data_IF_858296332964
#
_entry.id   IF_858296332964
#
_cell.length_a   1.000
_cell.length_b   1.000
_cell.length_c   1.000
_cell.angle_alpha   90.00
_cell.angle_beta   90.00
_cell.angle_gamma   90.00
#
_symmetry.space_group_name_H-M   'P 1'
#
loop_
_entity.id
_entity.type
_entity.pdbx_description
1 polymer ?
#
# COMPACT_ATOMS: atom_id res chain seq x y z
N UNK A 1 -1.05 -30.90 -10.51
CA UNK A 1 -2.70 -31.04 -10.79
C UNK A 1 -2.16 -31.82 -12.16
N UNK A 2 -3.42 -33.04 -12.86
CA UNK A 2 -3.35 -33.51 -13.79
C UNK A 2 -3.31 -32.59 -15.38
N UNK A 3 -2.98 -33.45 -16.06
CA UNK A 3 -2.72 -32.74 -17.43
C UNK A 3 -4.35 -32.45 -18.65
N UNK A 4 -5.09 -32.53 -17.56
CA UNK A 4 -6.49 -32.66 -18.16
C UNK A 4 -7.44 -30.97 -17.69
N UNK A 5 -6.20 -30.36 -16.49
CA UNK A 5 -6.47 -29.00 -16.03
C UNK A 5 -6.99 -28.01 -17.00
N UNK A 6 -7.85 -27.22 -17.10
CA UNK A 6 -7.66 -25.88 -18.06
C UNK A 6 -7.87 -24.64 -16.85
N UNK A 7 -6.23 -23.90 -17.56
CA UNK A 7 -6.29 -22.68 -16.38
C UNK A 7 -7.46 -21.35 -17.39
N UNK A 8 -7.93 -20.86 -16.62
CA UNK A 8 -8.65 -19.39 -17.24
C UNK A 8 -7.90 -18.30 -16.85
N UNK A 9 -7.90 -17.49 -17.55
CA UNK A 9 -7.61 -15.94 -17.33
C UNK A 9 -8.18 -14.78 -18.12
N UNK A 10 -8.28 -13.82 -17.72
CA UNK A 10 -8.22 -12.77 -18.18
C UNK A 10 -7.66 -12.59 -19.64
N UNK A 11 -7.92 -11.69 -20.71
CA UNK A 11 -7.33 -11.59 -22.13
C UNK A 11 -6.14 -10.58 -22.09
N UNK A 12 -6.33 -10.11 -20.90
CA UNK A 12 -5.59 -9.22 -20.52
C UNK A 12 -4.11 -9.30 -19.52
N UNK A 13 -4.24 -10.36 -19.27
CA UNK A 13 -3.37 -10.81 -17.84
C UNK A 13 -2.15 -11.03 -18.10
N UNK A 14 -1.62 -10.33 -19.27
CA UNK A 14 0.06 -10.10 -19.79
C UNK A 14 0.26 -9.61 -19.18
N UNK A 15 -0.59 -7.91 -19.26
CA UNK A 15 -0.01 -6.03 -19.18
C UNK A 15 0.41 -6.26 -17.35
N UNK A 16 -0.49 -7.34 -16.59
CA UNK A 16 -0.63 -7.38 -15.03
C UNK A 16 0.32 -8.20 -14.80
N UNK A 17 1.11 -9.07 -15.44
CA UNK A 17 2.32 -10.05 -15.91
C UNK A 17 3.62 -9.15 -15.61
N UNK A 18 4.02 -7.95 -16.60
CA UNK A 18 4.40 -7.30 -17.07
C UNK A 18 4.58 -6.53 -15.54
N UNK A 19 3.75 -6.19 -15.60
CA UNK A 19 3.79 -5.14 -13.93
C UNK A 19 4.47 -6.00 -12.66
N UNK A 20 4.19 -6.54 -12.74
CA UNK A 20 4.46 -7.52 -11.33
C UNK A 20 6.17 -7.89 -11.17
N UNK A 21 5.99 -8.58 -12.79
CA UNK A 21 8.05 -8.76 -13.21
C UNK A 21 8.87 -7.87 -13.04
N UNK A 22 8.23 -6.21 -13.52
CA UNK A 22 8.87 -4.84 -12.85
C UNK A 22 9.29 -4.46 -11.79
N UNK A 23 8.00 -5.13 -11.16
CA UNK A 23 7.86 -4.69 -9.82
C UNK A 23 8.36 -5.71 -8.52
N UNK A 24 8.64 -7.39 -8.86
CA UNK A 24 9.02 -8.26 -8.31
C UNK A 24 10.90 -7.38 -7.61
N UNK A 25 11.24 -6.74 -8.13
CA UNK A 25 12.61 -6.49 -7.74
C UNK A 25 11.99 -5.04 -6.31
N UNK A 26 11.14 -4.33 -6.32
CA UNK A 26 10.87 -3.97 -4.98
C UNK A 26 10.19 -4.57 -4.05
N UNK A 27 9.81 -5.85 -4.25
CA UNK A 27 9.40 -7.02 -3.17
C UNK A 27 10.44 -7.20 -3.04
N UNK A 28 11.39 -7.56 -3.14
CA UNK A 28 13.26 -8.21 -2.68
C UNK A 28 13.68 -7.42 -1.48
N UNK A 29 13.19 -5.63 -1.80
CA UNK A 29 13.92 -5.01 -1.06
C UNK A 29 13.15 -5.14 0.73
N UNK A 30 11.76 -5.40 0.35
CA UNK A 30 10.57 -5.87 1.73
C UNK A 30 10.97 -7.66 2.40
N UNK A 31 10.84 -8.03 1.24
CA UNK A 31 10.49 -9.98 1.22
C UNK A 31 12.13 -9.92 1.18
N UNK A 32 13.12 -9.63 1.16
CA UNK A 32 14.36 -10.59 1.16
C UNK A 32 14.65 -10.58 0.05
N UNK A 33 15.69 -11.85 -0.27
CA UNK A 33 16.24 -12.55 -1.20
C UNK A 33 15.49 -14.26 -1.28
N UNK A 34 14.79 -14.27 -0.58
CA UNK A 34 13.62 -15.30 -0.60
C UNK A 34 12.94 -15.27 -2.07
N UNK A 35 12.37 -13.83 -1.91
CA UNK A 35 11.53 -13.73 -3.07
C UNK A 35 11.95 -13.81 -4.51
N UNK A 36 12.16 -15.36 -4.76
CA UNK A 36 12.56 -15.28 -5.91
C UNK A 36 12.13 -15.17 -7.38
N UNK A 37 12.99 -14.61 -8.60
CA UNK A 37 11.99 -14.49 -9.81
C UNK A 37 11.10 -15.37 -10.83
N UNK A 38 11.45 -16.65 -10.12
CA UNK A 38 10.62 -17.74 -10.09
C UNK A 38 8.68 -17.81 -10.22
N UNK A 39 8.65 -17.20 -8.89
CA UNK A 39 7.31 -16.73 -8.84
C UNK A 39 6.66 -16.00 -9.78
N UNK A 40 7.39 -15.58 -10.83
CA UNK A 40 6.99 -14.90 -12.39
C UNK A 40 7.02 -15.96 -13.42
N UNK A 41 6.71 -16.99 -13.52
CA UNK A 41 7.00 -18.22 -14.73
C UNK A 41 5.83 -17.49 -15.93
N UNK A 42 6.49 -18.35 -16.76
CA UNK A 42 5.42 -18.08 -17.97
C UNK A 42 4.19 -18.42 -18.05
N UNK A 43 3.54 -17.83 -17.89
CA UNK A 43 2.42 -18.68 -17.36
C UNK A 43 1.73 -18.49 -18.44
N UNK A 44 0.62 -19.49 -19.21
CA UNK A 44 0.15 -19.38 -20.23
C UNK A 44 -1.37 -20.19 -19.96
N UNK A 45 -2.27 -19.36 -19.81
CA UNK A 45 -3.48 -19.87 -19.37
C UNK A 45 -4.18 -20.90 -20.83
N UNK A 46 -4.56 -21.84 -20.12
CA UNK A 46 -5.45 -22.32 -21.90
C UNK A 46 -6.29 -21.63 -22.58
N UNK A 47 -7.60 -20.63 -21.71
CA UNK A 47 -8.39 -19.90 -21.99
C UNK A 47 -8.37 -18.74 -21.35
N UNK A 48 -8.41 -17.70 -22.84
CA UNK A 48 -8.44 -16.50 -21.75
C UNK A 48 -10.06 -15.75 -21.74
N UNK A 49 -10.79 -15.11 -21.48
CA UNK A 49 -11.70 -14.46 -20.49
C UNK A 49 -11.92 -12.88 -20.60
N UNK A 50 -12.45 -12.47 -22.28
CA UNK A 50 -12.11 -11.04 -22.58
C UNK A 50 -13.69 -10.10 -22.01
N UNK A 51 -14.98 -11.65 -22.06
CA UNK A 51 -16.35 -11.12 -21.84
C UNK A 51 -16.91 -12.19 -20.76
N UNK A 52 -18.19 -11.75 -20.64
CA UNK A 52 -18.52 -13.11 -19.23
C UNK A 52 -18.79 -14.09 -20.48
N UNK A 53 -18.43 -15.08 -19.43
CA UNK A 53 -18.35 -16.42 -20.15
C UNK A 53 -18.75 -17.41 -19.15
N UNK A 54 -19.59 -18.41 -19.97
CA UNK A 54 -19.94 -19.50 -19.08
C UNK A 54 -19.52 -20.52 -19.61
N UNK A 55 -19.42 -21.71 -18.11
CA UNK A 55 -18.87 -22.76 -18.04
C UNK A 55 -19.42 -23.96 -17.12
N UNK A 56 -19.54 -25.02 -17.91
CA UNK A 56 -20.18 -26.60 -16.94
C UNK A 56 -19.12 -27.29 -16.33
N UNK A 57 -18.77 -27.84 -15.40
CA UNK A 57 -18.13 -28.57 -14.79
C UNK A 57 -18.82 -29.15 -13.39
N UNK A 58 -18.89 -31.11 -13.71
CA UNK A 58 -19.68 -31.55 -12.72
C UNK A 58 -21.21 -31.56 -12.97
N UNK A 59 -21.34 -30.36 -13.81
CA UNK A 59 -22.75 -30.55 -13.34
C UNK A 59 -23.22 -29.00 -13.16
N UNK A 60 -22.14 -28.31 -12.37
CA UNK A 60 -22.28 -26.91 -11.87
C UNK A 60 -22.04 -26.12 -12.75
N UNK A 61 -23.06 -24.69 -13.24
CA UNK A 61 -22.40 -23.70 -13.90
C UNK A 61 -21.73 -22.36 -13.33
N UNK A 62 -20.64 -21.66 -14.07
CA UNK A 62 -19.70 -20.83 -13.59
C UNK A 62 -20.16 -20.09 -14.51
N UNK A 63 -20.33 -18.94 -13.78
CA UNK A 63 -20.55 -17.45 -14.80
C UNK A 63 -18.86 -16.75 -14.55
N UNK A 64 -17.65 -16.64 -15.31
CA UNK A 64 -16.82 -16.11 -15.29
C UNK A 64 -16.91 -14.53 -15.95
N UNK A 65 -16.60 -13.57 -14.66
CA UNK A 65 -17.22 -12.11 -15.54
C UNK A 65 -15.52 -11.15 -15.36
N UNK A 66 -15.24 -11.08 -16.51
CA UNK A 66 -14.53 -9.50 -16.52
C UNK A 66 -14.47 -8.55 -15.80
N UNK A 67 -13.84 -7.71 -14.71
CA UNK A 67 -13.96 -6.83 -13.96
C UNK A 67 -12.87 -5.64 -14.44
N UNK A 68 -12.98 -4.24 -14.55
CA UNK A 68 -11.67 -3.38 -15.14
C UNK A 68 -10.69 -3.15 -13.66
N UNK A 69 -11.26 -3.39 -12.92
CA UNK A 69 -10.24 -3.06 -11.49
C UNK A 69 -10.66 -3.35 -10.67
N UNK A 70 -10.35 -3.05 -9.77
CA UNK A 70 -10.02 -3.20 -8.35
C UNK A 70 -8.59 -3.31 -7.32
N UNK A 71 -8.02 -4.37 -6.99
CA UNK A 71 -6.46 -4.99 -6.68
C UNK A 71 -5.79 -4.69 -8.36
N UNK A 72 -6.07 -5.22 -9.27
CA UNK A 72 -5.27 -5.10 -10.65
C UNK A 72 -6.66 -5.37 -11.27
N UNK A 73 -6.25 -4.37 -13.03
CA UNK A 73 -7.42 -4.39 -13.95
C UNK A 73 -7.35 -5.88 -14.81
N UNK A 74 -6.48 -6.93 -14.31
CA UNK A 74 -7.02 -8.13 -14.91
C UNK A 74 -7.75 -9.17 -14.05
N UNK A 75 -8.89 -8.48 -13.39
CA UNK A 75 -10.18 -8.95 -12.50
C UNK A 75 -10.63 -9.73 -13.04
N UNK A 76 -11.12 -11.17 -12.23
CA UNK A 76 -11.98 -12.03 -12.60
C UNK A 76 -12.71 -12.83 -11.82
N UNK A 77 -13.86 -12.13 -11.55
CA UNK A 77 -15.49 -12.95 -10.82
C UNK A 77 -15.32 -14.27 -11.38
N UNK A 78 -15.99 -14.85 -10.22
CA UNK A 78 -16.66 -16.68 -10.36
C UNK A 78 -18.02 -16.26 -9.73
N UNK A 79 -18.94 -16.29 -10.48
CA UNK A 79 -19.99 -16.30 -10.03
C UNK A 79 -20.93 -17.65 -10.33
N UNK A 80 -21.57 -18.41 -9.04
CA UNK A 80 -21.94 -19.52 -9.41
C UNK A 80 -23.52 -19.55 -9.02
N UNK A 81 -24.14 -19.52 -9.61
CA UNK A 81 -25.67 -19.01 -9.87
C UNK A 81 -26.48 -20.11 -8.85
N UNK A 82 -26.48 -21.16 -9.10
CA UNK A 82 -26.92 -22.00 -8.46
C UNK A 82 -27.11 -22.35 -6.75
N UNK A 83 -25.66 -21.74 -6.72
CA UNK A 83 -25.65 -21.34 -4.81
C UNK A 83 -25.77 -20.13 -4.96
N UNK A 84 -25.84 -19.13 -5.35
CA UNK A 84 -26.09 -17.87 -4.84
C UNK A 84 -24.57 -17.16 -4.69
N UNK A 85 -23.68 -17.93 -5.01
CA UNK A 85 -22.20 -17.37 -4.55
C UNK A 85 -21.36 -16.50 -5.74
N UNK A 86 -20.43 -15.49 -5.12
CA UNK A 86 -20.01 -14.83 -5.99
C UNK A 86 -18.82 -14.75 -5.26
N UNK A 87 -17.26 -15.24 -5.98
CA UNK A 87 -15.87 -15.22 -5.49
C UNK A 87 -15.31 -13.91 -6.73
N UNK A 88 -14.64 -13.30 -5.82
CA UNK A 88 -14.26 -12.06 -5.86
C UNK A 88 -12.70 -12.12 -5.90
N UNK A 89 -12.20 -12.46 -4.98
CA UNK A 89 -10.68 -12.64 -5.14
C UNK A 89 -10.31 -11.47 -4.26
N UNK A 90 -9.61 -10.25 -4.29
CA UNK A 90 -8.73 -9.43 -4.10
C UNK A 90 -9.39 -8.29 -4.44
N UNK A 91 -10.46 -8.33 -5.34
CA UNK A 91 -11.09 -7.01 -6.36
C UNK A 91 -11.06 -5.36 -4.81
N UNK A 92 -11.13 -5.71 -3.90
CA UNK A 92 -11.28 -4.71 -2.73
C UNK A 92 -10.19 -5.05 -1.38
N UNK A 93 -9.34 -4.43 -1.77
CA UNK A 93 -8.10 -4.45 -0.07
C UNK A 93 -8.17 -3.08 0.31
N UNK A 94 -7.63 -3.30 1.56
CA UNK A 94 -7.01 -2.05 2.42
C UNK A 94 -6.13 -1.25 1.24
N UNK A 95 -5.64 -1.30 0.51
CA UNK A 95 -4.43 -0.46 -0.35
C UNK A 95 -5.01 -0.43 -1.37
N UNK A 96 -6.19 -0.09 -1.60
CA UNK A 96 -6.22 -0.46 -3.34
C UNK A 96 -5.14 -0.50 -4.53
N UNK A 97 -5.28 -1.52 -5.23
CA UNK A 97 -3.80 -2.41 -5.90
C UNK A 97 -2.74 -2.75 -4.75
N UNK A 98 -1.72 -3.46 -5.22
CA UNK A 98 -0.71 -4.04 -4.99
C UNK A 98 -0.07 -2.46 -3.77
N UNK A 99 0.38 -2.32 -2.66
CA UNK A 99 1.08 -1.41 -1.89
C UNK A 99 2.37 -0.68 -2.97
N UNK A 100 2.93 -2.05 -3.59
CA UNK A 100 4.40 -2.09 -3.87
C UNK A 100 4.15 -1.52 -5.62
N UNK A 101 3.26 -1.69 -6.42
CA UNK A 101 2.89 -1.46 -7.47
C UNK A 101 1.90 -0.58 -8.29
N UNK A 102 1.98 0.13 -9.10
CA UNK A 102 0.84 1.01 -9.54
C UNK A 102 0.41 0.74 -9.95
N UNK A 103 -0.97 -0.43 -9.48
CA UNK A 103 -2.16 -1.49 -10.18
C UNK A 103 -3.23 -0.76 -9.60
N UNK A 104 -4.46 -1.13 -10.57
CA UNK A 104 -5.69 -0.60 -10.17
C UNK A 104 -6.13 0.25 -10.47
N UNK A 105 -6.94 0.98 -10.10
CA UNK A 105 -7.67 1.96 -10.34
C UNK A 105 -9.02 2.10 -9.34
N UNK A 106 -9.24 3.79 -8.96
CA UNK A 106 -10.81 3.95 -8.50
C UNK A 106 -12.06 3.83 -9.09
N UNK A 107 -11.44 4.25 -10.71
CA UNK A 107 -13.03 4.03 -11.53
C UNK A 107 -13.27 2.35 -11.58
N UNK A 108 -12.56 1.90 -12.09
CA UNK A 108 -12.35 0.59 -12.03
C UNK A 108 -13.01 -0.43 -10.83
N UNK A 109 -12.52 0.24 -9.66
CA UNK A 109 -13.27 -0.22 -8.33
C UNK A 109 -14.79 -0.08 -8.13
N UNK A 110 -14.97 1.12 -8.92
CA UNK A 110 -16.05 1.30 -8.74
C UNK A 110 -17.41 0.27 -9.72
N UNK A 111 -16.44 0.53 -10.98
CA UNK A 111 -17.44 -0.38 -11.74
C UNK A 111 -17.37 -1.80 -11.38
N UNK A 112 -16.58 -2.75 -10.18
CA UNK A 112 -16.22 -4.06 -10.12
C UNK A 112 -17.41 -4.06 -8.77
N UNK A 113 -17.38 -3.07 -8.08
CA UNK A 113 -18.45 -2.55 -7.02
C UNK A 113 -19.82 -2.75 -7.73
N UNK A 114 -20.15 -2.14 -8.61
CA UNK A 114 -21.15 -2.03 -9.45
C UNK A 114 -21.91 -3.71 -10.12
N UNK A 115 -21.41 -4.07 -10.35
CA UNK A 115 -20.76 -5.77 -10.75
C UNK A 115 -21.42 -6.57 -9.46
N UNK A 116 -20.40 -6.32 -8.22
CA UNK A 116 -21.41 -7.10 -7.78
C UNK A 116 -23.00 -6.82 -6.78
N UNK A 117 -22.76 -5.38 -6.66
CA UNK A 117 -24.37 -4.54 -6.65
C UNK A 117 -25.39 -5.41 -7.29
N UNK A 118 -25.22 -5.40 -8.65
CA UNK A 118 -25.94 -5.79 -9.74
C UNK A 118 -26.79 -7.32 -9.62
N UNK A 119 -25.72 -8.47 -9.62
CA UNK A 119 -25.72 -9.73 -8.68
C UNK A 119 -26.39 -10.03 -7.50
N UNK A 120 -26.21 -9.54 -6.98
CA UNK A 120 -26.86 -9.19 -4.56
C UNK A 120 -26.80 -10.98 -4.48
N UNK A 121 -25.52 -11.27 -4.83
CA UNK A 121 -25.11 -12.53 -3.93
C UNK A 121 -25.80 -12.75 -2.04
N UNK A 122 -25.72 -13.76 -2.48
CA UNK A 122 -26.43 -14.34 -0.98
C UNK A 122 -24.84 -14.64 -0.15
N UNK A 123 -23.72 -14.93 -1.04
CA UNK A 123 -22.31 -15.59 -0.04
C UNK A 123 -21.73 -14.47 -1.25
N UNK A 124 -20.53 -13.60 -0.53
CA UNK A 124 -19.60 -12.87 -1.09
C UNK A 124 -18.73 -13.59 -0.57
N UNK A 125 -17.64 -14.00 -1.62
CA UNK A 125 -16.48 -14.59 -0.65
C UNK A 125 -14.89 -13.80 -1.66
N UNK A 126 -14.31 -13.05 -0.56
CA UNK A 126 -13.16 -12.79 -0.95
C UNK A 126 -11.76 -13.55 -1.17
N UNK A 127 -10.62 -13.12 -1.38
CA UNK A 127 -9.02 -14.54 -1.42
C UNK A 127 -9.11 -13.82 0.02
N UNK A 128 -8.42 -12.85 0.93
CA UNK A 128 -8.08 -12.95 2.34
C UNK A 128 -8.77 -12.32 3.29
N UNK A 129 -9.81 -13.50 3.61
CA UNK A 129 -10.29 -13.62 4.79
C UNK A 129 -8.93 -13.84 6.11
N UNK A 130 -9.16 -13.47 7.17
CA UNK A 130 -10.32 -11.99 7.62
C UNK A 130 -10.24 -10.87 7.41
N UNK A 131 -9.22 -10.48 6.66
CA UNK A 131 -8.83 -9.19 6.00
C UNK A 131 -9.53 -8.14 5.66
N UNK A 132 -10.70 -9.04 4.48
CA UNK A 132 -11.60 -9.05 3.65
C UNK A 132 -13.03 -9.11 4.48
N UNK A 133 -12.95 -9.10 5.72
CA UNK A 133 -14.08 -9.51 6.00
C UNK A 133 -15.04 -8.42 6.57
N UNK A 134 -14.52 -7.35 6.76
CA UNK A 134 -15.07 -5.96 6.81
C UNK A 134 -16.03 -5.40 5.34
N UNK A 135 -15.90 -6.09 4.30
CA UNK A 135 -16.46 -5.62 3.04
C UNK A 135 -16.86 -6.83 2.76
N UNK A 136 -17.85 -7.90 3.01
CA UNK A 136 -18.38 -9.07 2.91
C UNK A 136 -19.92 -9.04 2.16
N UNK A 137 -19.92 -7.95 2.10
CA UNK A 137 -21.54 -7.60 1.84
C UNK A 137 -21.40 -6.67 0.82
N UNK A 138 -22.78 -7.36 -0.73
CA UNK A 138 -22.50 -6.07 -1.57
C UNK A 138 -23.12 -4.55 -1.05
N UNK A 139 -24.31 -4.96 -0.14
CA UNK A 139 -24.77 -3.68 0.38
C UNK A 139 -23.61 -2.59 1.36
N UNK A 140 -23.41 -2.98 1.88
CA UNK A 140 -21.95 -2.48 2.36
C UNK A 140 -20.96 -2.12 1.44
N UNK A 141 -20.89 -2.74 0.30
CA UNK A 141 -19.88 -2.36 -0.79
C UNK A 141 -20.57 -1.05 -0.94
N UNK A 142 -21.63 -1.14 -1.53
CA UNK A 142 -22.65 0.14 -2.18
C UNK A 142 -22.85 1.69 -1.35
N UNK A 143 -22.55 0.88 -0.22
CA UNK A 143 -22.73 2.27 0.64
C UNK A 143 -21.21 2.98 0.99
N UNK A 144 -20.28 2.15 1.21
CA UNK A 144 -18.59 2.33 0.97
C UNK A 144 -18.03 3.18 -0.51
N UNK A 145 -18.78 2.88 -1.89
CA UNK A 145 -18.57 3.32 -2.83
C UNK A 145 -18.86 4.95 -2.73
N UNK A 146 -19.87 5.18 -2.65
CA UNK A 146 -20.52 6.50 -2.18
C UNK A 146 -19.45 7.55 -1.36
N UNK A 147 -19.17 6.83 -0.63
CA UNK A 147 -17.94 7.69 0.27
C UNK A 147 -16.23 7.54 -0.11
N UNK A 148 -16.40 6.22 -1.05
CA UNK A 148 -14.83 7.08 -2.12
C UNK A 148 -15.34 7.27 -3.37
N UNK A 149 -16.30 7.76 -3.89
CA UNK A 149 -16.52 8.51 -4.90
C UNK A 149 -16.15 9.83 -4.29
N UNK A 150 -17.44 10.25 -3.37
CA UNK A 150 -16.63 11.27 -2.79
C UNK A 150 -15.37 11.89 -2.18
N UNK A 151 -14.70 11.12 -1.94
CA UNK A 151 -12.96 11.19 -1.92
C UNK A 151 -12.29 11.41 -3.21
N UNK A 152 -12.63 10.41 -3.88
CA UNK A 152 -11.72 10.55 -5.53
C UNK A 152 -12.08 11.98 -5.28
N UNK A 153 -13.29 12.38 -5.59
CA UNK A 153 -13.50 13.78 -6.51
C UNK A 153 -12.51 14.89 -5.64
N UNK A 154 -12.90 14.96 -3.92
CA UNK A 154 -12.34 15.94 -3.40
C UNK A 154 -10.30 15.87 -3.71
N UNK A 155 -10.14 14.79 -3.36
CA UNK A 155 -8.74 14.58 -3.57
C UNK A 155 -7.86 15.24 -5.01
N UNK A 156 -9.08 14.79 -6.23
CA UNK A 156 -9.02 15.22 -7.44
C UNK A 156 -8.67 16.88 -7.49
N UNK A 157 -9.53 17.23 -6.67
CA UNK A 157 -9.96 18.84 -6.68
C UNK A 157 -9.13 19.53 -6.07
N UNK A 158 -8.40 18.72 -4.80
CA UNK A 158 -7.44 19.41 -3.95
C UNK A 158 -5.40 19.73 -5.28
N UNK A 159 -5.91 18.46 -5.24
CA UNK A 159 -4.33 18.17 -6.47
C UNK A 159 -4.42 19.01 -7.57
N UNK A 160 -5.22 19.04 -8.13
CA UNK A 160 -5.39 20.12 -9.77
C UNK A 160 -5.92 21.85 -9.04
N UNK A 161 -5.63 21.85 -7.68
CA UNK A 161 -5.88 22.97 -7.19
C UNK A 161 -4.28 23.53 -6.90
N UNK A 162 -3.08 22.33 -6.90
CA UNK A 162 -1.87 22.22 -6.47
C UNK A 162 -1.44 22.39 -5.19
N UNK A 163 -2.36 21.62 -4.37
CA UNK A 163 -2.06 21.13 -3.04
C UNK A 163 -0.89 20.09 -3.14
N UNK A 164 -0.31 20.21 -2.56
CA UNK A 164 0.83 19.07 -2.17
C UNK A 164 0.45 18.09 -0.85
N UNK A 165 0.39 16.75 -1.22
CA UNK A 165 0.57 15.25 -1.15
C UNK A 165 0.34 15.34 0.99
N UNK A 166 1.37 15.99 0.95
CA UNK A 166 1.07 15.89 2.61
C UNK A 166 0.07 17.00 3.17
N UNK A 167 -0.33 18.07 2.68
CA UNK A 167 -1.39 19.37 2.86
C UNK A 167 -2.62 18.46 2.67
N UNK A 168 -2.56 17.81 1.63
CA UNK A 168 -4.14 16.91 1.29
C UNK A 168 -4.65 16.20 2.26
N UNK A 169 -3.65 15.40 2.79
CA UNK A 169 -3.36 14.29 3.53
C UNK A 169 -4.07 15.17 5.44
N UNK A 170 -3.26 16.63 5.56
CA UNK A 170 -3.83 17.06 6.74
C UNK A 170 -4.93 17.70 6.43
N UNK A 171 -5.45 17.91 5.67
CA UNK A 171 -7.24 18.18 5.38
C UNK A 171 -7.75 16.99 5.70
N UNK A 172 -7.49 15.87 6.44
CA UNK A 172 -8.16 15.60 7.06
C UNK A 172 -9.78 14.68 6.23
N UNK A 173 -9.73 14.78 5.07
CA UNK A 173 -10.48 14.61 4.43
C UNK A 173 -11.72 13.16 5.05
N UNK A 174 -13.24 13.90 5.56
CA UNK A 174 -13.77 12.89 5.47
C UNK A 174 -15.45 12.88 4.98
N UNK A 175 -16.20 12.33 4.17
CA UNK A 175 -17.43 12.80 3.36
C UNK A 175 -17.70 13.24 5.07
N UNK A 176 -18.89 14.57 4.19
CA UNK A 176 -19.66 15.08 5.07
C UNK A 176 -21.50 14.36 5.63
N UNK A 177 -21.24 13.24 4.87
CA UNK A 177 -22.79 12.61 5.05
C UNK A 177 -22.02 10.97 6.05
N UNK A 178 -21.02 10.80 6.15
CA UNK A 178 -20.13 9.49 6.56
C UNK A 178 -21.20 9.30 7.95
N UNK A 179 -21.79 10.03 8.44
CA UNK A 179 -22.76 9.48 9.61
C UNK A 179 -23.90 9.33 9.72
N UNK A 180 -24.60 8.88 8.42
CA UNK A 180 -25.70 8.22 7.62
C UNK A 180 -25.21 7.04 7.39
N UNK A 181 -23.74 6.41 7.46
CA UNK A 181 -23.54 5.10 6.92
C UNK A 181 -22.54 4.44 8.37
N UNK A 182 -22.66 4.80 9.34
CA UNK A 182 -21.65 4.21 10.39
C UNK A 182 -21.22 3.28 10.46
N UNK A 183 -21.30 2.47 9.47
CA UNK A 183 -20.89 0.77 9.14
C UNK A 183 -19.92 1.13 8.49
N UNK A 184 -19.38 1.88 7.56
CA UNK A 184 -18.16 2.24 6.64
C UNK A 184 -17.46 3.27 7.36
N UNK A 185 -17.79 3.71 8.26
CA UNK A 185 -16.87 4.23 8.95
C UNK A 185 -15.53 4.12 8.79
N UNK A 186 -14.61 2.85 9.95
CA UNK A 186 -13.89 2.27 9.86
C UNK A 186 -13.29 1.58 8.60
N UNK A 187 -13.86 1.24 7.51
CA UNK A 187 -13.50 0.48 6.21
C UNK A 187 -13.46 1.59 5.12
N UNK A 188 -13.60 3.16 5.35
CA UNK A 188 -13.48 4.12 5.05
C UNK A 188 -12.19 4.40 5.46
N UNK A 189 -11.87 4.57 6.64
CA UNK A 189 -10.47 4.90 7.18
C UNK A 189 -9.30 4.33 6.89
N UNK A 190 -9.55 3.25 6.76
CA UNK A 190 -8.52 2.65 6.22
C UNK A 190 -7.86 2.54 5.10
N UNK A 191 -9.09 2.66 4.30
CA UNK A 191 -8.85 3.27 2.32
C UNK A 191 -8.29 4.15 2.82
N UNK A 192 -8.71 5.51 3.36
CA UNK A 192 -8.09 7.00 2.93
C UNK A 192 -6.84 7.17 2.53
N UNK A 193 -6.09 7.10 3.18
CA UNK A 193 -4.41 7.61 3.08
C UNK A 193 -4.25 6.96 1.48
N UNK A 194 -4.23 5.96 1.35
CA UNK A 194 -3.87 5.02 0.14
C UNK A 194 -4.68 5.30 -1.05
N UNK A 195 -5.80 5.17 -0.98
CA UNK A 195 -6.94 6.12 -2.03
C UNK A 195 -6.44 7.21 -2.40
N UNK A 196 -6.02 8.22 -1.32
CA UNK A 196 -5.39 9.85 -1.56
C UNK A 196 -3.98 9.95 -1.93
N UNK A 197 -3.28 8.90 -1.54
CA UNK A 197 -1.92 8.24 -2.65
C UNK A 197 -2.01 8.14 -3.88
N UNK A 198 -2.78 6.74 -4.08
CA UNK A 198 -3.14 6.34 -5.33
C UNK A 198 -3.30 7.20 -6.64
N UNK A 199 -4.81 8.13 -5.84
CA UNK A 199 -5.11 9.69 -6.84
C UNK A 199 -4.02 10.27 -7.06
N UNK A 200 -3.11 10.58 -6.02
CA UNK A 200 -1.94 11.85 -5.93
C UNK A 200 -1.20 11.70 -7.12
N UNK A 201 -0.79 10.13 -6.86
CA UNK A 201 0.39 9.82 -7.98
C UNK A 201 0.10 9.26 -9.20
N UNK A 202 -1.33 8.82 -9.41
CA UNK A 202 -1.85 8.91 -11.07
C UNK A 202 -1.87 10.19 -11.48
N UNK A 203 -1.97 11.34 -10.86
CA UNK A 203 -2.50 12.71 -11.14
C UNK A 203 -1.27 13.90 -11.67
N UNK A 204 -0.51 13.67 -10.70
CA UNK A 204 0.60 14.41 -10.36
C UNK A 204 2.15 13.42 -11.18
N UNK A 205 2.33 14.52 -12.20
CA UNK A 205 3.46 14.39 -12.87
C UNK A 205 4.78 14.82 -12.46
N UNK A 206 5.95 15.32 -13.09
CA UNK A 206 6.94 15.72 -12.42
C UNK A 206 6.86 17.09 -11.61
N UNK A 207 5.77 17.91 -12.01
CA UNK A 207 5.71 19.16 -11.31
C UNK A 207 5.20 19.22 -10.07
N UNK A 208 5.64 18.85 -8.88
CA UNK A 208 4.78 19.08 -7.71
C UNK A 208 4.67 20.44 -7.41
N UNK A 209 3.96 20.53 -6.41
CA UNK A 209 3.71 22.23 -6.03
C UNK A 209 4.81 22.85 -4.63
N UNK A 210 5.38 21.76 -4.27
CA UNK A 210 6.49 22.04 -3.76
C UNK A 210 7.83 21.77 -4.01
N UNK A 211 7.96 21.98 -5.33
CA UNK A 211 9.56 21.61 -5.95
C UNK A 211 9.73 19.94 -5.73
N UNK A 212 9.28 19.37 -4.68
CA UNK A 212 9.42 17.64 -4.39
C UNK A 212 9.98 17.02 -5.70
N UNK A 213 9.22 17.21 -6.85
CA UNK A 213 9.70 16.49 -7.63
C UNK A 213 11.07 16.90 -8.90
N UNK A 214 11.50 17.91 -8.18
CA UNK A 214 12.62 19.01 -8.92
C UNK A 214 13.47 18.06 -8.30
N UNK A 215 14.28 19.00 -7.13
CA UNK A 215 15.13 18.47 -6.53
C UNK A 215 15.25 17.98 -5.13
N UNK A 216 15.66 16.39 -4.98
CA UNK A 216 15.56 15.51 -4.02
C UNK A 216 16.60 15.35 -3.41
N UNK A 217 16.42 15.75 -2.23
CA UNK A 217 17.11 15.74 -1.15
C UNK A 217 17.65 14.35 -0.39
N UNK A 218 18.54 14.25 -0.36
CA UNK A 218 18.90 13.12 0.69
C UNK A 218 19.29 13.27 1.81
N UNK A 219 18.82 12.08 2.57
CA UNK A 219 18.42 11.95 4.64
C UNK A 219 20.17 12.35 4.76
N UNK A 220 21.57 12.38 4.23
CA UNK A 220 22.61 12.97 3.95
C UNK A 220 22.45 14.37 4.01
N UNK A 221 22.07 14.26 3.42
CA UNK A 221 21.96 16.31 2.89
C UNK A 221 20.96 17.04 4.35
N UNK A 222 19.99 16.05 4.84
CA UNK A 222 19.42 16.66 5.73
C UNK A 222 19.95 16.64 7.33
N UNK A 223 20.57 15.75 6.96
CA UNK A 223 21.87 15.10 8.31
C UNK A 223 22.66 16.50 8.73
N UNK A 224 23.32 16.97 7.10
CA UNK A 224 24.13 18.02 7.05
C UNK A 224 23.39 19.32 7.91
N UNK A 225 22.18 19.57 7.20
CA UNK A 225 21.43 20.66 7.27
C UNK A 225 21.31 20.83 8.85
N UNK A 226 20.93 19.67 9.65
CA UNK A 226 20.88 19.92 11.15
C UNK A 226 22.45 19.84 11.76
N UNK A 227 23.48 19.42 11.27
CA UNK A 227 24.97 19.50 11.88
C UNK A 227 25.53 21.02 11.51
N UNK A 228 25.40 20.80 10.50
CA UNK A 228 26.62 21.47 9.89
C UNK A 228 26.11 23.03 9.51
N UNK A 229 24.56 23.05 9.20
CA UNK A 229 24.33 24.62 8.75
C UNK A 229 23.47 24.78 10.06
N UNK A 230 22.56 24.33 11.09
CA UNK A 230 22.17 24.59 12.45
C UNK A 230 23.12 24.19 13.35
N UNK A 231 24.39 23.71 13.58
CA UNK A 231 25.32 23.50 14.53
C UNK A 231 24.62 23.05 15.67
N UNK A 232 23.74 22.18 15.18
CA UNK A 232 23.32 20.91 16.41
C UNK A 232 24.52 20.29 16.84
N UNK A 233 24.88 20.09 17.91
CA UNK A 233 25.24 18.81 18.42
C UNK A 233 24.35 17.23 18.88
N UNK A 234 25.15 16.33 18.70
CA UNK A 234 24.28 14.99 19.25
C UNK A 234 23.61 14.95 20.28
N UNK A 235 23.57 15.61 21.58
CA UNK A 235 23.25 15.92 22.75
C UNK A 235 21.85 16.93 22.34
N UNK A 236 21.72 17.90 21.58
CA UNK A 236 20.76 18.84 21.06
C UNK A 236 19.83 18.21 20.66
N UNK A 237 20.32 17.53 19.18
CA UNK A 237 19.28 16.76 18.96
C UNK A 237 18.66 15.60 19.51
N UNK A 238 19.28 14.92 20.32
CA UNK A 238 18.67 13.77 21.08
C UNK A 238 17.83 14.94 22.29
N UNK A 239 18.02 15.66 22.61
CA UNK A 239 16.98 16.16 23.81
C UNK A 239 15.96 16.97 22.84
N UNK A 240 15.63 17.55 21.26
CA UNK A 240 14.72 17.61 20.59
C UNK A 240 14.01 16.53 20.29
N UNK A 241 14.63 15.62 20.08
CA UNK A 241 13.58 14.18 19.27
C UNK A 241 12.90 13.68 20.81
N UNK A 242 13.63 13.83 21.65
CA UNK A 242 12.82 13.53 23.36
C UNK A 242 11.49 14.65 23.10
N UNK A 243 11.78 15.70 23.53
CA UNK A 243 10.37 16.59 23.11
C UNK A 243 9.65 16.40 22.19
N UNK A 244 9.95 15.98 20.75
CA UNK A 244 8.94 15.36 20.05
C UNK A 244 7.87 14.26 20.19
N UNK A 245 8.64 13.10 20.61
CA UNK A 245 7.85 11.86 21.28
C UNK A 245 7.16 12.16 22.44
N UNK A 246 7.71 13.09 23.40
CA UNK A 246 6.54 13.70 24.33
C UNK A 246 5.39 14.10 24.06
N UNK A 247 5.66 14.82 22.84
CA UNK A 247 4.42 15.85 22.01
C UNK A 247 3.48 15.48 21.15
N UNK A 248 4.26 13.48 21.15
CA UNK A 248 3.07 13.01 20.16
C UNK A 248 3.65 13.14 18.68
N UNK A 249 4.89 14.10 18.39
CA UNK A 249 5.17 14.37 17.03
C UNK A 249 5.92 12.82 16.37
N UNK A 250 5.65 11.39 16.61
CA UNK A 250 6.33 10.04 16.40
C UNK A 250 7.00 10.05 15.02
N UNK A 251 6.26 11.06 14.06
CA UNK A 251 6.39 10.99 12.75
C UNK A 251 7.66 11.29 12.20
N UNK A 252 7.71 12.72 13.04
CA UNK A 252 8.74 13.64 12.55
C UNK A 252 9.85 13.46 13.68
N UNK A 253 9.47 12.62 14.75
CA UNK A 253 10.86 12.53 15.62
C UNK A 253 11.66 10.92 14.92
N UNK A 254 10.63 9.72 14.42
CA UNK A 254 11.33 9.11 13.13
C UNK A 254 12.39 9.57 12.11
N UNK A 255 12.15 10.57 11.96
CA UNK A 255 12.55 11.28 10.41
C UNK A 255 13.63 12.18 10.99
N UNK A 256 13.49 12.98 12.09
CA UNK A 256 15.07 13.44 12.36
C UNK A 256 15.61 12.68 13.08
N UNK A 257 15.11 11.35 13.44
CA UNK A 257 16.47 10.70 14.19
C UNK A 257 17.27 10.29 12.95
N UNK A 258 16.57 9.46 12.31
CA UNK A 258 17.05 9.15 10.62
C UNK A 258 18.13 9.83 9.84
N UNK A 259 17.82 11.42 9.74
CA UNK A 259 18.47 12.05 9.54
C UNK A 259 19.82 12.69 10.56
N UNK A 260 19.31 12.26 11.40
CA UNK A 260 20.75 12.60 12.67
C UNK A 260 21.97 11.35 12.98
N UNK A 261 21.25 10.00 12.43
CA UNK A 261 22.05 9.09 12.67
C UNK A 261 22.93 8.64 11.12
N UNK A 262 22.71 9.72 10.03
CA UNK A 262 23.33 9.87 9.00
C UNK A 262 25.08 10.79 9.51
N UNK A 263 24.98 11.43 10.20
CA UNK A 263 25.97 12.06 10.79
C UNK A 263 26.44 11.74 12.31
N UNK A 264 25.99 10.95 13.25
CA UNK A 264 26.05 10.27 14.48
C UNK A 264 25.55 8.51 14.11
N UNK A 265 26.38 8.20 13.12
CA UNK A 265 25.99 6.64 12.53
C UNK A 265 26.04 5.98 14.39
N UNK A 266 26.61 6.09 15.22
CA UNK A 266 26.98 4.94 15.71
C UNK A 266 26.30 5.17 17.74
N UNK A 267 25.48 6.68 17.55
CA UNK A 267 25.18 7.13 18.78
C UNK A 267 23.98 6.01 19.19
N UNK A 268 23.99 5.25 20.50
CA UNK A 268 23.15 4.20 20.59
C UNK A 268 21.87 5.07 20.84
N UNK A 269 21.93 5.91 21.94
CA UNK A 269 21.01 7.12 22.27
C UNK A 269 20.12 7.35 21.11
N UNK A 270 20.66 7.85 19.99
CA UNK A 270 19.36 8.41 18.77
C UNK A 270 18.90 6.96 18.47
N UNK A 271 19.49 6.15 18.19
CA UNK A 271 18.92 4.41 17.80
C UNK A 271 17.83 4.11 18.56
N UNK A 272 18.09 4.10 19.86
CA UNK A 272 16.81 3.82 21.01
C UNK A 272 15.69 4.92 20.64
N UNK A 273 16.35 6.09 20.19
CA UNK A 273 14.91 7.50 19.85
C UNK A 273 14.45 6.46 18.43
N UNK A 274 14.94 6.07 17.84
CA UNK A 274 14.27 5.60 16.11
C UNK A 274 13.85 4.75 16.31
N UNK A 275 13.71 3.71 17.40
CA UNK A 275 13.45 2.55 17.54
C UNK A 275 11.77 2.90 18.84
N UNK A 276 11.73 4.06 19.30
CA UNK A 276 10.92 3.81 20.16
C UNK A 276 9.63 5.31 19.26
N UNK A 277 10.55 5.89 18.27
CA UNK A 277 9.19 6.16 17.68
C UNK A 277 8.99 5.51 16.45
N UNK A 278 9.47 4.48 15.72
CA UNK A 278 8.93 3.66 15.28
C UNK A 278 7.96 2.63 15.70
N UNK A 279 7.99 2.15 17.00
CA UNK A 279 6.97 1.98 17.71
C UNK A 279 5.91 2.61 18.42
N UNK A 280 5.89 3.48 18.77
CA UNK A 280 4.97 4.70 18.46
C UNK A 280 4.43 4.69 16.82
N UNK A 281 4.63 4.74 16.44
CA UNK A 281 3.70 4.71 14.89
C UNK A 281 3.23 3.49 14.28
N UNK A 282 4.00 2.29 14.67
CA UNK A 282 3.08 0.70 14.65
C UNK A 282 1.66 0.56 15.47
N UNK A 283 2.02 1.71 16.57
CA UNK A 283 0.71 1.76 17.85
C UNK A 283 -0.05 2.31 17.00
N UNK A 284 0.83 3.26 16.45
CA UNK A 284 -1.02 4.20 16.01
C UNK A 284 -1.74 3.93 14.48
N UNK A 285 -0.97 2.94 13.88
CA UNK A 285 -1.41 2.48 12.56
C UNK A 285 -1.87 0.71 12.83
N UNK A 286 -1.81 0.43 13.98
CA UNK A 286 -2.26 -1.50 14.13
C UNK A 286 -3.44 -1.98 13.83
N UNK A 287 -4.40 -0.51 13.83
CA UNK A 287 -5.61 -0.98 13.55
C UNK A 287 -6.03 -1.10 11.59
N UNK A 288 -5.43 0.21 11.40
CA UNK A 288 -5.71 1.27 10.45
C UNK A 288 -4.62 0.92 8.77
N UNK A 289 -3.35 0.57 8.81
CA UNK A 289 -2.39 -0.09 8.15
C UNK A 289 -1.63 -0.81 8.23
N UNK A 290 -1.90 -2.55 8.29
CA UNK A 290 -0.96 -3.28 8.22
C UNK A 290 0.21 -3.19 7.72
N UNK A 291 0.28 -2.81 6.43
CA UNK A 291 1.37 -2.35 5.72
C UNK A 291 2.46 -1.12 6.43
N UNK A 292 2.21 -0.09 6.76
CA UNK A 292 2.83 0.11 7.90
C UNK A 292 3.40 -0.29 9.35
N UNK A 293 2.89 -1.50 9.56
CA UNK A 293 2.99 -2.30 10.88
C UNK A 293 4.07 -2.94 10.29
N UNK A 294 3.92 -3.81 8.90
CA UNK A 294 5.30 -4.36 8.83
C UNK A 294 6.67 -3.53 8.66
N UNK A 295 6.30 -2.67 7.64
CA UNK A 295 6.86 -1.87 7.25
C UNK A 295 7.43 -1.28 8.82
N UNK A 296 7.50 -0.27 9.32
CA UNK A 296 8.02 -0.01 11.16
C UNK A 296 8.30 -1.14 11.61
N UNK A 297 8.24 -2.23 11.39
CA UNK A 297 8.22 -3.45 11.87
C UNK A 297 9.57 -3.93 11.71
N UNK A 298 10.20 -3.99 10.40
CA UNK A 298 11.58 -4.10 9.85
C UNK A 298 12.23 -3.27 10.08
N UNK A 299 11.37 -1.99 9.70
CA UNK A 299 12.57 -0.78 10.07
C UNK A 299 13.43 -0.83 11.79
N UNK A 300 12.39 -1.47 12.30
CA UNK A 300 13.18 -1.68 13.87
C UNK A 300 14.54 -2.72 13.82
N UNK A 301 13.69 -3.70 13.51
CA UNK A 301 14.85 -5.27 13.34
C UNK A 301 16.34 -4.78 12.57
N UNK A 302 15.66 -4.33 11.18
CA UNK A 302 16.78 -3.61 10.40
C UNK A 302 17.73 -2.85 11.26
N UNK A 303 17.65 -1.86 11.58
CA UNK A 303 18.19 -1.05 12.72
C UNK A 303 19.44 -1.73 13.46
N UNK A 304 18.76 -3.21 13.73
CA UNK A 304 19.43 -3.67 14.55
C UNK A 304 20.52 -4.60 14.13
N UNK A 305 20.21 -4.88 12.88
CA UNK A 305 20.92 -5.80 12.18
C UNK A 305 22.32 -5.02 11.02
N UNK A 306 21.86 -3.93 10.23
CA UNK A 306 22.88 -3.01 10.17
C UNK A 306 23.82 -2.82 10.92
N UNK A 307 23.64 -2.51 12.32
CA UNK A 307 24.21 -2.42 13.42
C UNK A 307 25.18 -3.17 13.41
N UNK A 308 25.30 -4.28 13.34
CA UNK A 308 26.08 -5.69 13.47
C UNK A 308 26.90 -5.67 12.09
N UNK A 309 26.35 -5.44 11.02
CA UNK A 309 27.05 -5.24 10.20
C UNK A 309 28.56 -4.40 10.00
N UNK A 310 28.06 -3.10 10.02
CA UNK A 310 28.63 -1.90 10.56
C UNK A 310 29.87 -2.00 11.56
N UNK A 311 29.62 -2.99 12.58
CA UNK A 311 30.29 -3.20 13.60
C UNK A 311 31.34 -4.74 13.36
N UNK A 312 31.57 -5.22 11.97
CA UNK A 312 31.69 -6.53 11.59
C UNK A 312 32.63 -5.78 10.68
N UNK A 313 32.33 -4.93 9.82
CA UNK A 313 33.35 -4.26 8.88
C UNK A 313 34.43 -3.36 8.47
N UNK A 314 34.19 -2.77 9.97
CA UNK A 314 35.20 -2.00 10.66
C UNK A 314 36.63 -2.60 10.67
N UNK A 315 36.86 -4.23 10.40
CA UNK A 315 37.61 -4.76 10.64
C UNK A 315 38.57 -5.29 9.58
N UNK A 316 37.99 -5.13 8.90
CA UNK A 316 39.11 -5.09 7.29
C UNK A 316 39.14 -4.33 6.51
N UNK A 317 40.36 -3.28 6.72
CA UNK A 317 40.80 -3.01 6.05
C UNK A 317 41.99 -3.24 5.12
N UNK A 318 41.26 -3.53 3.62
CA UNK A 318 42.20 -3.92 2.76
C UNK A 318 43.48 -3.07 2.43
N UNK A 319 44.73 -3.68 2.73
CA UNK A 319 46.55 -3.52 2.44
C UNK A 319 45.84 -3.07 0.88
N UNK A 320 46.31 -1.56 1.28
CA UNK A 320 46.42 -0.92 -0.26
C UNK A 320 47.78 -1.56 -1.05
N UNK A 321 47.78 -1.91 -2.40
CA UNK A 321 49.12 -1.93 -3.59
C UNK A 321 49.67 -0.83 -3.55
#
# INVERSE_FOLDING_TARGET
LGPQVKFYARDNYRQELEIVRRGTRGFRYFFGDEFKDEFVSDFKPDITVGERTEVTIGGTRFALIPVPGGETVDGLFIHVPEHDTLFVGDFIMPYLGAPFVEEGDLPGLFAAIDVVVSLHPKHLLHGHEPLTRIWSTGGMLAKLKIHLEWLYQETLKHTWNGMSRPAIHHQNLMPPFIHQHPEVHFPFLIMRENVINRIYDQNIGYWQPDLQGMDHLSQEEFGLLLTHYLERSEQQLVSAIENMLESGDHALAARTTTWALTQYPSSAKLQELRKMAFLKQKEKYQELNPFKVIIYSESIQQGTTQLQHTLTNKGTEPDAP
#
